data_IF_452985560491
#
_entry.id   IF_452985560491
#
_cell.length_a   1.000
_cell.length_b   1.000
_cell.length_c   1.000
_cell.angle_alpha   90.00
_cell.angle_beta   90.00
_cell.angle_gamma   90.00
#
_symmetry.space_group_name_H-M   'P 1'
#
loop_
_entity.id
_entity.type
_entity.pdbx_description
1 polymer ?
#
# COMPACT_ATOMS: atom_id res chain seq x y z
N UNK A 1 -25.31 51.06 -26.52
CA UNK A 1 -24.33 50.24 -25.18
C UNK A 1 -25.43 50.19 -24.12
N UNK A 2 -25.79 49.06 -23.89
CA UNK A 2 -26.57 48.87 -22.56
C UNK A 2 -25.67 47.58 -21.45
N UNK A 3 -25.24 48.25 -20.61
CA UNK A 3 -24.57 47.47 -19.54
C UNK A 3 -25.51 46.93 -18.94
N UNK A 4 -25.66 44.99 -19.32
CA UNK A 4 -26.62 44.38 -18.12
C UNK A 4 -25.52 44.14 -16.89
N UNK A 5 -25.87 44.69 -16.13
CA UNK A 5 -25.08 44.33 -14.71
C UNK A 5 -25.59 43.39 -14.06
N UNK A 6 -24.91 41.97 -14.39
CA UNK A 6 -25.21 40.96 -13.50
C UNK A 6 -24.70 40.92 -11.59
N UNK A 7 -26.05 41.09 -10.73
CA UNK A 7 -26.09 41.80 -9.63
C UNK A 7 -25.42 39.98 -9.01
N UNK A 8 -24.25 39.62 -8.68
CA UNK A 8 -24.38 38.40 -8.07
C UNK A 8 -24.82 37.87 -6.81
N UNK A 9 -25.85 38.69 -6.29
CA UNK A 9 -26.54 38.53 -5.02
C UNK A 9 -27.54 37.50 -5.12
N UNK A 10 -28.30 37.50 -5.38
CA UNK A 10 -29.41 35.96 -6.05
C UNK A 10 -28.90 34.70 -6.46
N UNK A 11 -27.68 34.79 -7.05
CA UNK A 11 -27.16 33.16 -7.39
C UNK A 11 -26.35 32.92 -5.82
N UNK A 12 -25.89 34.03 -4.78
CA UNK A 12 -25.30 33.19 -3.58
C UNK A 12 -26.85 32.83 -2.81
N UNK A 13 -27.32 33.84 -2.54
CA UNK A 13 -28.93 33.03 -1.88
C UNK A 13 -28.99 31.65 -2.20
N UNK A 14 -29.25 31.38 -3.54
CA UNK A 14 -30.03 30.22 -4.19
C UNK A 14 -28.59 28.93 -3.70
N UNK A 15 -27.59 29.29 -4.38
CA UNK A 15 -26.94 28.17 -3.68
C UNK A 15 -25.99 28.05 -2.27
N UNK A 16 -26.27 29.27 -1.24
CA UNK A 16 -26.57 28.75 -0.14
C UNK A 16 -27.80 27.73 0.27
N UNK A 17 -28.96 28.42 0.31
CA UNK A 17 -30.46 27.69 0.34
C UNK A 17 -30.49 25.95 0.03
N UNK A 18 -29.87 25.34 -1.34
CA UNK A 18 -29.71 24.46 -2.13
C UNK A 18 -28.66 23.43 -0.93
N UNK A 19 -27.45 24.35 -0.74
CA UNK A 19 -26.42 23.90 0.28
C UNK A 19 -26.92 23.15 1.64
N UNK A 20 -27.89 24.16 2.57
CA UNK A 20 -28.45 24.03 3.59
C UNK A 20 -29.43 22.79 3.52
N UNK A 21 -30.29 22.80 2.49
CA UNK A 21 -31.18 21.87 2.42
C UNK A 21 -30.55 20.40 2.18
N UNK A 22 -29.60 20.17 1.29
CA UNK A 22 -28.90 19.36 1.16
C UNK A 22 -28.25 18.55 2.27
N UNK A 23 -27.42 19.71 3.02
CA UNK A 23 -26.70 19.23 4.33
C UNK A 23 -27.81 18.86 5.39
N UNK A 24 -29.08 19.60 5.67
CA UNK A 24 -29.77 18.90 6.31
C UNK A 24 -30.27 17.77 5.95
N UNK A 25 -30.88 17.30 5.04
CA UNK A 25 -31.10 16.53 4.41
C UNK A 25 -30.21 14.89 4.91
N UNK A 26 -28.93 15.12 4.05
CA UNK A 26 -27.77 14.20 4.23
C UNK A 26 -27.71 13.76 5.60
N UNK A 27 -27.29 15.04 6.77
CA UNK A 27 -27.00 14.49 8.29
C UNK A 27 -27.75 14.79 9.52
N UNK A 28 -28.74 15.28 8.86
CA UNK A 28 -30.36 14.83 9.99
C UNK A 28 -31.40 14.45 9.68
N UNK A 29 -31.94 14.38 8.18
CA UNK A 29 -33.55 13.85 7.94
C UNK A 29 -33.03 12.14 7.66
N UNK A 30 -31.96 12.07 6.62
CA UNK A 30 -31.94 10.67 6.53
C UNK A 30 -31.42 9.69 7.16
N UNK A 31 -30.70 10.27 8.00
CA UNK A 31 -30.14 8.92 9.12
C UNK A 31 -31.71 8.69 10.26
N UNK A 32 -31.92 9.62 10.04
CA UNK A 32 -33.59 9.14 11.11
C UNK A 32 -34.61 8.19 10.15
N UNK A 33 -34.50 8.21 9.26
CA UNK A 33 -35.15 7.54 8.44
C UNK A 33 -34.58 6.35 7.80
N UNK A 34 -33.22 5.99 8.41
CA UNK A 34 -32.42 4.94 8.35
C UNK A 34 -31.27 4.59 9.25
N UNK A 35 -32.10 4.38 10.64
CA UNK A 35 -31.29 4.12 11.95
C UNK A 35 -30.14 2.47 11.81
N UNK A 36 -30.59 2.00 10.84
CA UNK A 36 -29.54 0.43 10.37
C UNK A 36 -28.18 1.23 9.81
N UNK A 37 -28.35 2.05 9.43
CA UNK A 37 -26.77 2.65 8.72
C UNK A 37 -26.19 3.50 9.59
N UNK A 38 -24.89 3.06 9.20
CA UNK A 38 -23.74 4.10 9.93
C UNK A 38 -23.66 5.13 9.77
N UNK A 39 -23.92 6.30 11.26
CA UNK A 39 -23.87 7.16 10.78
C UNK A 39 -22.64 7.81 9.92
N UNK A 40 -23.12 9.15 9.58
CA UNK A 40 -21.80 9.85 8.79
C UNK A 40 -20.84 10.75 9.56
N UNK A 41 -20.06 11.02 9.65
CA UNK A 41 -19.09 12.62 10.36
C UNK A 41 -19.95 13.48 8.95
N UNK A 42 -20.53 14.91 9.38
CA UNK A 42 -20.71 15.53 8.81
C UNK A 42 -19.73 16.54 7.78
N UNK A 43 -19.85 16.95 6.51
CA UNK A 43 -19.24 17.74 6.28
C UNK A 43 -19.37 18.61 5.00
N UNK A 44 -18.48 19.43 4.91
CA UNK A 44 -19.17 20.96 4.10
C UNK A 44 -18.82 20.94 2.70
N UNK A 45 -18.32 20.25 1.83
CA UNK A 45 -17.61 20.54 0.41
C UNK A 45 -18.04 19.13 0.00
N UNK A 46 -19.45 18.97 -0.89
CA UNK A 46 -19.68 17.81 -1.55
C UNK A 46 -18.47 17.17 -2.36
N UNK A 47 -18.22 15.63 -2.25
CA UNK A 47 -17.25 15.38 -3.53
C UNK A 47 -16.10 14.99 -2.51
N UNK A 48 -15.09 16.38 -1.96
CA UNK A 48 -13.98 16.44 -1.75
C UNK A 48 -14.61 15.77 0.05
N UNK A 49 -15.72 15.67 0.44
CA UNK A 49 -15.24 15.44 2.31
C UNK A 49 -14.37 15.34 3.02
N UNK A 50 -13.45 14.53 3.77
CA UNK A 50 -13.13 14.71 4.43
C UNK A 50 -11.28 14.48 3.90
N UNK A 51 -11.45 14.54 2.40
CA UNK A 51 -10.02 14.39 2.31
C UNK A 51 -9.23 15.41 2.48
N UNK A 52 -9.00 16.65 2.84
CA UNK A 52 -7.97 17.17 3.40
C UNK A 52 -7.34 16.84 4.68
N UNK A 53 -8.35 16.47 5.70
CA UNK A 53 -8.64 16.24 7.13
C UNK A 53 -7.67 15.19 7.13
N UNK A 54 -8.17 13.97 6.38
CA UNK A 54 -8.07 12.69 6.46
C UNK A 54 -6.38 12.71 5.75
N UNK A 55 -5.70 13.21 5.31
CA UNK A 55 -4.31 13.46 4.40
C UNK A 55 -3.78 14.39 5.44
N UNK A 56 -3.60 14.97 5.86
CA UNK A 56 -2.50 16.05 6.72
C UNK A 56 -2.48 15.24 8.26
N UNK A 57 -3.47 14.43 8.94
CA UNK A 57 -3.64 13.43 9.84
C UNK A 57 -4.76 12.83 10.24
N UNK A 58 -4.26 11.50 9.26
CA UNK A 58 -5.48 10.31 9.36
C UNK A 58 -5.73 9.99 11.20
N UNK A 59 -4.52 9.91 12.11
CA UNK A 59 -4.48 9.79 13.12
C UNK A 59 -5.43 10.64 14.26
N UNK A 60 -5.10 12.31 14.08
CA UNK A 60 -5.64 13.48 14.63
C UNK A 60 -7.49 12.79 13.92
N UNK A 61 -7.57 12.65 12.51
CA UNK A 61 -9.14 12.66 12.13
C UNK A 61 -9.64 11.62 12.86
N UNK A 62 -9.33 10.29 13.09
CA UNK A 62 -10.33 9.17 13.53
C UNK A 62 -10.43 9.91 15.21
N UNK A 63 -9.59 10.08 15.64
CA UNK A 63 -9.52 10.25 17.11
C UNK A 63 -10.93 11.33 17.06
N UNK A 64 -11.07 12.60 16.11
CA UNK A 64 -11.55 13.45 15.94
C UNK A 64 -13.04 12.85 15.87
N UNK A 65 -13.18 12.24 14.69
CA UNK A 65 -14.43 11.16 14.76
C UNK A 65 -15.04 10.57 15.55
N UNK A 66 -13.96 9.80 16.24
CA UNK A 66 -14.43 8.67 17.41
C UNK A 66 -15.34 9.80 18.29
N UNK A 67 -14.66 10.43 18.79
CA UNK A 67 -15.19 11.76 19.76
C UNK A 67 -16.43 12.40 19.42
N UNK A 68 -16.79 12.65 18.19
CA UNK A 68 -18.00 13.59 17.33
C UNK A 68 -19.03 12.44 18.15
N UNK A 69 -18.59 10.98 17.71
CA UNK A 69 -19.79 10.26 18.52
C UNK A 69 -20.10 9.45 19.56
N UNK A 70 -19.25 10.22 20.16
CA UNK A 70 -19.34 10.14 21.48
C UNK A 70 -18.71 8.62 22.27
N UNK A 71 -17.99 8.26 21.44
CA UNK A 71 -16.75 6.85 21.68
C UNK A 71 -17.82 6.00 22.14
N UNK A 72 -18.84 5.96 21.48
CA UNK A 72 -19.62 4.46 21.81
C UNK A 72 -19.24 3.43 21.23
N UNK A 73 -17.89 3.29 20.11
CA UNK A 73 -17.10 2.48 19.49
C UNK A 73 -17.91 2.00 18.38
N UNK A 74 -19.11 2.42 17.47
CA UNK A 74 -20.37 2.14 16.78
C UNK A 74 -19.43 2.51 15.42
N UNK A 75 -20.00 1.54 14.24
CA UNK A 75 -19.17 2.09 12.98
C UNK A 75 -20.21 3.30 12.69
N UNK A 76 -19.20 4.02 12.10
CA UNK A 76 -19.41 5.15 11.61
C UNK A 76 -18.79 5.52 9.84
N UNK A 77 -19.12 6.39 9.40
CA UNK A 77 -18.86 6.33 7.82
C UNK A 77 -18.10 7.67 7.88
N UNK A 78 -17.34 8.00 7.00
CA UNK A 78 -16.59 9.16 6.11
C UNK A 78 -16.99 8.96 5.17
N UNK A 79 -16.84 10.27 4.17
CA UNK A 79 -16.66 10.58 2.67
C UNK A 79 -15.17 10.82 2.66
N UNK A 80 -14.89 10.32 1.82
CA UNK A 80 -13.17 10.51 1.14
C UNK A 80 -13.75 10.92 -0.63
N UNK A 81 -13.19 11.62 -1.25
CA UNK A 81 -13.10 11.88 -2.58
C UNK A 81 -14.63 10.94 -3.21
N UNK A 82 -15.58 10.86 -2.53
CA UNK A 82 -16.79 10.53 -2.46
C UNK A 82 -17.23 9.67 -2.60
N UNK A 83 -16.54 8.32 -1.85
CA UNK A 83 -16.36 7.28 -1.64
C UNK A 83 -16.89 7.64 0.07
N UNK A 84 -17.70 6.87 0.01
CA UNK A 84 -17.82 6.46 1.62
C UNK A 84 -17.18 5.33 2.17
N UNK A 85 -16.80 5.58 2.94
CA UNK A 85 -16.01 4.17 4.22
C UNK A 85 -16.18 4.12 5.10
N UNK A 86 -16.89 3.23 5.60
CA UNK A 86 -17.49 2.57 7.08
C UNK A 86 -16.30 1.98 7.79
N UNK A 87 -16.34 2.97 8.64
CA UNK A 87 -14.73 3.21 9.99
C UNK A 87 -15.19 2.24 11.28
N UNK A 88 -14.82 0.46 10.99
CA UNK A 88 -14.79 -0.19 12.16
C UNK A 88 -13.97 -0.23 13.34
N UNK A 89 -14.06 0.37 14.77
CA UNK A 89 -13.63 0.38 15.29
C UNK A 89 -13.40 -0.07 16.97
N UNK A 90 -14.57 -1.07 17.24
CA UNK A 90 -14.30 -2.07 18.07
C UNK A 90 -13.90 -3.46 17.96
N UNK A 91 -13.35 -4.14 19.14
CA UNK A 91 -12.83 -5.04 18.70
C UNK A 91 -13.71 -5.97 18.16
N UNK A 92 -14.74 -6.42 18.91
CA UNK A 92 -15.32 -7.25 18.02
C UNK A 92 -16.16 -7.12 16.89
N UNK A 93 -16.81 -5.92 16.29
CA UNK A 93 -16.70 -5.73 15.07
C UNK A 93 -15.98 -6.28 14.25
N UNK A 94 -14.51 -5.52 14.13
CA UNK A 94 -13.60 -5.93 13.69
C UNK A 94 -13.36 -7.12 13.18
N UNK A 95 -13.45 -8.38 14.27
CA UNK A 95 -13.22 -9.81 13.93
C UNK A 95 -14.76 -10.09 13.45
N UNK A 96 -15.87 -9.78 13.76
CA UNK A 96 -17.12 -10.02 12.61
C UNK A 96 -16.68 -9.85 11.17
N UNK A 97 -16.35 -8.76 10.97
CA UNK A 97 -15.89 -8.41 9.17
C UNK A 97 -15.04 -9.41 9.07
N UNK A 98 -13.96 -9.35 9.46
CA UNK A 98 -12.91 -10.24 8.58
C UNK A 98 -13.16 -11.61 9.18
N UNK A 99 -14.16 -12.24 9.67
CA UNK A 99 -15.02 -13.23 9.38
C UNK A 99 -15.96 -13.45 8.42
N UNK A 100 -16.68 -12.82 7.96
CA UNK A 100 -17.91 -12.40 6.71
C UNK A 100 -16.66 -12.18 5.65
N UNK A 101 -16.30 -13.21 5.60
CA UNK A 101 -15.45 -13.53 3.62
C UNK A 101 -16.46 -13.48 2.29
N UNK A 102 -17.72 -14.32 2.95
CA UNK A 102 -18.81 -13.74 2.07
C UNK A 102 -19.51 -13.03 1.45
N UNK A 103 -19.07 -11.78 2.66
CA UNK A 103 -19.83 -10.36 2.46
C UNK A 103 -18.96 -9.66 2.00
N UNK A 104 -17.83 -9.62 2.06
CA UNK A 104 -17.05 -8.65 1.79
C UNK A 104 -15.92 -8.98 0.62
N UNK A 105 -15.97 -8.27 -0.40
CA UNK A 105 -15.06 -8.70 -1.75
C UNK A 105 -13.85 -7.97 -1.26
N UNK A 106 -12.55 -8.23 -1.40
CA UNK A 106 -10.91 -7.97 -1.20
C UNK A 106 -10.34 -7.78 -2.87
N UNK A 107 -11.44 -8.49 -3.28
CA UNK A 107 -10.40 -8.77 -4.43
C UNK A 107 -10.58 -7.50 -5.81
N UNK A 108 -11.75 -6.77 -5.41
CA UNK A 108 -11.80 -5.43 -6.48
C UNK A 108 -10.61 -4.61 -5.56
N UNK A 109 -9.88 -4.50 -4.45
CA UNK A 109 -9.00 -3.38 -4.01
C UNK A 109 -7.73 -3.98 -4.39
N UNK A 110 -7.55 -5.13 -3.90
CA UNK A 110 -6.50 -6.20 -4.61
C UNK A 110 -5.80 -5.55 -6.22
N UNK A 111 -7.01 -5.79 -7.18
CA UNK A 111 -6.43 -5.19 -8.48
C UNK A 111 -6.77 -4.35 -8.42
N UNK A 112 -6.70 -3.13 -7.95
CA UNK A 112 -6.91 -1.85 -8.52
C UNK A 112 -4.82 -1.47 -7.71
N UNK A 113 -4.76 -2.27 -6.20
CA UNK A 113 -3.82 -1.82 -6.26
C UNK A 113 -2.50 -2.84 -7.34
N UNK A 114 -2.56 -3.40 -7.91
CA UNK A 114 -2.07 -4.44 -8.61
C UNK A 114 -2.01 -3.55 -10.01
N UNK A 115 -3.04 -3.20 -10.50
CA UNK A 115 -3.12 -2.42 -11.97
C UNK A 115 -2.51 -1.13 -11.51
N UNK A 116 -2.17 -0.48 -10.23
CA UNK A 116 -1.58 0.71 -9.91
C UNK A 116 0.34 0.87 -10.20
N UNK A 117 0.14 -0.50 -10.04
CA UNK A 117 1.73 -1.14 -10.03
C UNK A 117 2.49 -1.43 -11.46
N UNK A 118 1.56 -1.12 -12.82
CA UNK A 118 1.34 -1.13 -13.77
C UNK A 118 0.77 -2.29 -14.25
N UNK A 119 -0.22 -3.63 -13.95
CA UNK A 119 -0.52 -4.84 -14.13
C UNK A 119 -1.77 -3.83 -15.05
N UNK A 120 -1.70 -5.00 -16.70
CA UNK A 120 -2.79 -4.89 -17.27
C UNK A 120 -3.77 -5.97 -17.07
N UNK A 121 -4.79 -5.01 -17.36
CA UNK A 121 -6.45 -6.18 -17.64
C UNK A 121 -5.90 -7.04 -17.75
N UNK A 122 -5.70 -7.31 -19.28
CA UNK A 122 -5.35 -8.75 -19.56
C UNK A 122 -5.05 -9.47 -18.40
N UNK A 123 -3.91 -9.31 -17.93
CA UNK A 123 -2.83 -10.24 -17.24
C UNK A 123 -3.81 -10.30 -15.86
N UNK A 124 -4.25 -9.12 -15.30
CA UNK A 124 -5.04 -9.21 -14.09
C UNK A 124 -6.96 -10.29 -14.46
N UNK A 125 -6.77 -10.67 -15.53
CA UNK A 125 -7.94 -11.27 -16.06
C UNK A 125 -7.45 -12.93 -15.42
N UNK A 126 -6.80 -13.14 -16.50
CA UNK A 126 -5.52 -14.32 -16.04
C UNK A 126 -5.37 -15.06 -14.26
N UNK A 127 -4.90 -14.05 -13.59
CA UNK A 127 -4.80 -13.68 -12.45
C UNK A 127 -5.66 -14.17 -11.57
N UNK A 128 -6.80 -13.66 -11.99
CA UNK A 128 -8.40 -14.05 -11.24
C UNK A 128 -9.33 -14.67 -11.91
N UNK A 129 -8.88 -15.62 -13.19
CA UNK A 129 -9.75 -16.64 -13.52
C UNK A 129 -9.55 -17.44 -12.67
N UNK A 130 -10.87 -18.53 -12.48
CA UNK A 130 -11.10 -19.36 -11.16
C UNK A 130 -10.49 -20.91 -12.78
N UNK A 131 -9.04 -21.63 -12.08
CA UNK A 131 -8.58 -22.92 -12.34
C UNK A 131 -10.14 -24.63 -12.26
N UNK A 132 -9.82 -25.08 -12.62
CA UNK A 132 -10.38 -26.55 -12.92
C UNK A 132 -10.94 -26.61 -10.81
N UNK A 133 -9.77 -26.00 -10.19
CA UNK A 133 -10.29 -26.28 -8.67
C UNK A 133 -11.17 -25.29 -8.15
N UNK A 134 -11.69 -24.31 -8.79
CA UNK A 134 -12.38 -22.92 -8.58
C UNK A 134 -11.70 -22.16 -7.84
N UNK A 135 -10.61 -21.78 -7.80
CA UNK A 135 -9.48 -20.99 -7.21
C UNK A 135 -8.72 -20.12 -8.04
N UNK A 136 -8.75 -19.21 -7.58
CA UNK A 136 -7.83 -17.95 -8.62
C UNK A 136 -6.18 -18.35 -8.26
N UNK A 137 -5.40 -18.01 -9.62
CA UNK A 137 -3.52 -17.94 -9.25
C UNK A 137 -3.45 -17.39 -8.00
N UNK A 138 -4.19 -15.54 -7.75
CA UNK A 138 -3.57 -14.64 -6.77
C UNK A 138 -4.05 -15.26 -5.50
N UNK A 139 -4.73 -16.57 -5.05
CA UNK A 139 -5.60 -17.39 -3.91
C UNK A 139 -4.04 -18.33 -3.49
N UNK A 140 -3.39 -19.21 -4.94
CA UNK A 140 -2.75 -19.91 -4.56
C UNK A 140 -1.10 -19.06 -4.64
N UNK A 141 -1.03 -17.77 -5.05
CA UNK A 141 -0.07 -17.23 -4.61
C UNK A 141 -0.22 -16.76 -2.76
N UNK A 142 -1.15 -16.33 -2.58
CA UNK A 142 -1.16 -15.82 -1.27
C UNK A 142 -0.98 -17.03 0.02
N UNK A 143 -1.82 -18.68 -0.70
CA UNK A 143 -1.02 -19.83 0.41
C UNK A 143 0.42 -19.84 0.22
N UNK A 144 1.27 -20.11 -1.04
CA UNK A 144 2.65 -20.11 -1.25
C UNK A 144 3.24 -19.41 -0.31
N UNK A 145 2.70 -17.96 0.21
CA UNK A 145 3.43 -17.13 1.26
C UNK A 145 3.23 -17.74 2.58
N UNK A 146 1.62 -18.31 3.05
CA UNK A 146 1.71 -18.84 3.93
C UNK A 146 2.38 -20.05 4.24
N UNK A 147 3.00 -21.01 3.67
CA UNK A 147 3.51 -22.19 3.34
C UNK A 147 4.85 -21.86 3.77
N UNK A 148 5.78 -20.96 2.90
CA UNK A 148 6.94 -20.37 3.59
C UNK A 148 7.16 -19.80 4.82
N UNK A 149 5.57 -19.32 5.13
CA UNK A 149 5.98 -18.37 6.62
C UNK A 149 5.58 -19.66 7.53
N UNK A 150 5.37 -20.45 7.28
CA UNK A 150 4.78 -21.78 8.68
C UNK A 150 5.91 -21.98 9.36
N UNK A 151 5.44 -22.28 10.50
CA UNK A 151 6.91 -23.23 11.20
C UNK A 151 6.92 -24.57 10.69
N UNK A 152 8.49 -24.50 10.46
CA UNK A 152 9.07 -25.61 9.33
C UNK A 152 9.98 -25.26 8.76
N UNK A 153 10.43 -26.42 7.96
CA UNK A 153 12.07 -26.21 7.17
C UNK A 153 11.90 -25.61 5.92
N UNK A 154 10.87 -25.13 5.78
CA UNK A 154 10.91 -23.72 4.48
C UNK A 154 11.40 -22.26 5.12
N UNK A 155 10.51 -22.15 6.93
CA UNK A 155 10.87 -20.99 6.98
C UNK A 155 12.21 -21.06 7.81
N UNK A 156 12.68 -22.22 8.49
CA UNK A 156 13.68 -22.69 8.98
C UNK A 156 14.68 -22.05 7.85
N UNK A 157 14.89 -22.31 6.60
CA UNK A 157 15.86 -22.21 5.33
C UNK A 157 15.97 -20.84 5.06
N UNK A 158 14.71 -20.03 5.34
CA UNK A 158 14.14 -18.61 4.69
C UNK A 158 15.42 -17.79 6.29
N UNK A 159 14.73 -17.98 7.30
CA UNK A 159 15.58 -17.66 8.38
C UNK A 159 16.91 -17.38 8.21
N UNK A 160 17.20 -18.79 8.44
CA UNK A 160 18.76 -19.21 8.63
C UNK A 160 19.52 -18.49 7.21
N UNK A 161 19.00 -18.09 6.44
CA UNK A 161 19.79 -16.93 5.03
C UNK A 161 19.46 -15.76 5.20
N UNK A 162 18.46 -15.69 6.03
CA UNK A 162 17.95 -14.17 6.56
C UNK A 162 19.11 -13.55 7.73
N UNK A 163 18.94 -14.32 8.60
CA UNK A 163 20.14 -13.91 9.88
C UNK A 163 21.54 -13.59 9.39
N UNK A 164 21.71 -14.79 8.70
CA UNK A 164 23.52 -15.18 8.17
C UNK A 164 23.55 -13.45 7.63
N UNK A 165 22.82 -13.33 6.47
CA UNK A 165 23.26 -12.22 5.56
C UNK A 165 23.11 -10.96 6.63
N UNK A 166 22.21 -10.50 8.06
CA UNK A 166 22.23 -9.98 8.46
C UNK A 166 23.45 -9.46 9.11
N UNK A 167 24.42 -11.08 9.80
CA UNK A 167 25.32 -11.11 10.46
C UNK A 167 26.11 -10.51 9.41
N UNK A 168 26.39 -11.06 8.09
CA UNK A 168 27.44 -10.77 7.41
C UNK A 168 27.67 -9.36 7.35
N UNK A 169 26.50 -8.51 7.38
CA UNK A 169 25.79 -6.86 7.13
C UNK A 169 26.52 -6.18 8.42
N UNK A 170 26.46 -6.60 9.54
CA UNK A 170 26.73 -5.77 10.78
C UNK A 170 28.46 -5.69 10.65
N UNK A 171 29.40 -6.25 9.79
CA UNK A 171 30.95 -6.04 9.66
C UNK A 171 31.25 -4.52 9.48
N UNK A 172 32.45 -3.88 10.19
CA UNK A 172 32.44 -3.18 10.33
C UNK A 172 33.12 -2.19 8.74
N UNK A 173 33.52 -3.06 8.29
CA UNK A 173 33.90 -2.72 6.68
C UNK A 173 32.46 -2.10 6.02
N UNK A 174 31.12 -2.93 5.85
CA UNK A 174 30.07 -2.91 5.92
C UNK A 174 29.39 -1.82 6.29
N UNK A 175 29.43 -0.64 7.40
CA UNK A 175 29.12 0.08 7.78
C UNK A 175 29.79 1.84 7.15
N UNK A 176 29.28 1.55 6.10
CA UNK A 176 29.91 2.33 5.23
C UNK A 176 28.67 3.38 4.40
N UNK A 177 29.20 4.40 3.52
CA UNK A 177 28.02 4.87 2.65
C UNK A 177 26.85 5.90 3.14
N UNK A 178 25.49 6.08 2.77
CA UNK A 178 25.15 7.03 3.26
C UNK A 178 24.04 7.00 4.85
N UNK A 179 24.66 6.11 5.46
CA UNK A 179 24.47 5.77 6.98
C UNK A 179 25.64 6.51 7.72
N UNK A 180 26.37 6.67 7.53
CA UNK A 180 27.80 7.24 8.13
C UNK A 180 27.47 8.70 8.21
N UNK A 181 27.49 9.26 9.28
CA UNK A 181 27.31 10.54 9.50
C UNK A 181 28.10 11.48 9.63
N UNK A 182 29.17 10.59 10.20
CA UNK A 182 30.74 11.16 10.45
C UNK A 182 31.80 10.00 11.40
N UNK A 183 32.52 9.98 11.59
CA UNK A 183 33.41 9.06 12.18
C UNK A 183 34.76 9.78 13.11
N UNK A 184 35.31 8.77 14.11
CA UNK A 184 36.73 9.53 14.70
C UNK A 184 37.92 8.25 14.47
N UNK A 185 38.75 8.51 13.68
CA UNK A 185 39.81 7.75 13.65
C UNK A 185 39.11 6.09 12.82
N UNK A 186 39.46 5.05 12.74
CA UNK A 186 39.10 3.69 12.59
C UNK A 186 38.53 2.84 13.90
N UNK A 187 38.19 3.87 14.99
CA UNK A 187 37.15 2.84 16.37
C UNK A 187 35.83 3.11 16.34
N UNK A 188 35.35 4.97 15.65
CA UNK A 188 34.52 4.73 16.70
C UNK A 188 33.57 5.71 14.52
N UNK A 189 32.39 5.04 14.49
CA UNK A 189 31.39 5.82 13.40
C UNK A 189 30.08 5.87 13.84
N UNK A 190 29.94 7.28 13.68
CA UNK A 190 28.16 7.84 14.17
C UNK A 190 27.48 7.45 12.63
N UNK A 191 26.23 7.12 12.81
CA UNK A 191 25.31 6.66 11.57
C UNK A 191 24.14 6.80 11.51
N UNK A 192 23.35 7.04 11.12
CA UNK A 192 22.16 7.26 10.94
C UNK A 192 21.11 5.91 11.32
N UNK A 193 21.05 5.40 12.58
CA UNK A 193 20.01 4.33 12.80
C UNK A 193 18.73 3.63 11.63
N UNK A 194 18.17 4.86 11.66
CA UNK A 194 17.20 4.42 10.37
C UNK A 194 17.64 4.36 9.34
N UNK A 195 18.53 4.71 8.64
CA UNK A 195 19.21 4.28 7.02
C UNK A 195 20.01 2.91 7.32
N UNK A 196 20.91 2.49 8.75
CA UNK A 196 21.71 1.78 9.17
C UNK A 196 20.42 0.57 9.05
N UNK A 197 19.57 0.16 9.94
CA UNK A 197 18.47 -0.65 10.29
C UNK A 197 17.85 -0.58 8.75
N UNK A 198 17.77 0.26 8.06
CA UNK A 198 16.91 -0.17 6.59
C UNK A 198 17.80 -0.55 5.75
N UNK A 199 19.01 -0.26 5.46
CA UNK A 199 20.19 -0.90 4.70
C UNK A 199 20.08 -2.23 4.96
N UNK A 200 20.69 -2.64 6.68
CA UNK A 200 20.59 -4.17 6.88
C UNK A 200 19.91 -5.18 6.73
N UNK A 201 18.80 -5.02 6.97
CA UNK A 201 17.18 -5.35 7.40
C UNK A 201 16.63 -5.88 5.66
N UNK A 202 16.66 -5.10 4.67
CA UNK A 202 16.09 -4.57 3.58
C UNK A 202 17.24 -5.25 2.18
N UNK A 203 18.18 -5.21 2.20
CA UNK A 203 19.30 -5.95 1.24
C UNK A 203 19.13 -7.07 2.16
N UNK A 204 19.39 -7.75 3.52
CA UNK A 204 19.51 -9.28 4.21
C UNK A 204 18.22 -9.54 3.62
N UNK A 205 16.76 -8.91 3.88
CA UNK A 205 15.48 -10.02 3.47
C UNK A 205 15.97 -9.90 1.61
N UNK A 206 15.96 -9.11 0.69
CA UNK A 206 16.13 -8.97 -0.94
C UNK A 206 17.26 -10.24 -1.28
N UNK A 207 18.22 -10.28 -0.35
CA UNK A 207 19.17 -11.47 -0.62
C UNK A 207 18.46 -13.14 -0.09
N UNK A 208 17.71 -12.75 0.60
CA UNK A 208 17.17 -13.77 1.33
C UNK A 208 16.23 -14.60 0.16
N UNK A 209 15.03 -13.77 -0.25
CA UNK A 209 14.02 -14.17 -1.36
C UNK A 209 14.36 -14.07 -2.25
N UNK A 210 15.18 -13.22 -2.68
CA UNK A 210 15.60 -13.55 -4.49
C UNK A 210 17.21 -13.68 -4.72
N UNK A 211 18.07 -14.31 -4.11
CA UNK A 211 19.58 -14.37 -4.34
C UNK A 211 20.38 -13.32 -4.70
N UNK A 212 21.58 -13.74 -4.38
CA UNK A 212 22.86 -12.64 -4.78
C UNK A 212 22.60 -12.39 -6.12
N UNK A 213 22.44 -13.18 -6.94
CA UNK A 213 21.78 -12.63 -8.74
C UNK A 213 20.75 -10.73 -8.58
N UNK A 214 20.01 -10.49 -7.85
CA UNK A 214 19.77 -9.64 -7.45
C UNK A 214 20.28 -8.30 -8.11
N UNK A 215 21.69 -8.11 -6.96
CA UNK A 215 22.82 -7.47 -6.75
C UNK A 215 23.29 -7.19 -7.46
N UNK A 216 23.86 -8.46 -8.20
CA UNK A 216 24.62 -8.35 -9.26
C UNK A 216 24.54 -7.71 -10.81
N UNK A 217 23.04 -7.51 -10.74
CA UNK A 217 22.41 -6.90 -12.07
C UNK A 217 21.80 -5.76 -11.37
N UNK A 218 21.89 -5.14 -10.49
CA UNK A 218 21.51 -3.62 -10.33
C UNK A 218 21.69 -3.97 -8.54
N UNK A 219 23.46 -3.05 -8.48
CA UNK A 219 23.97 -2.91 -7.42
C UNK A 219 23.22 -1.84 -6.57
N UNK A 220 22.52 -1.05 -7.40
CA UNK A 220 21.90 -0.13 -7.06
C UNK A 220 20.55 -0.01 -6.30
N UNK A 221 19.77 -1.17 -6.76
CA UNK A 221 18.72 -1.35 -6.50
C UNK A 221 17.61 -0.72 -4.84
N UNK A 222 18.69 -1.00 -3.49
CA UNK A 222 18.28 -1.29 -2.25
C UNK A 222 18.27 0.72 -2.59
N UNK A 223 19.08 1.67 -2.43
CA UNK A 223 19.39 3.10 -2.99
C UNK A 223 17.72 3.50 -3.76
N UNK A 224 17.43 2.75 -5.20
CA UNK A 224 16.23 3.25 -5.72
C UNK A 224 15.12 2.66 -5.37
N UNK A 225 15.20 1.45 -4.07
CA UNK A 225 13.88 0.85 -3.63
C UNK A 225 13.74 2.33 -2.41
N UNK A 226 14.60 2.86 -1.55
CA UNK A 226 14.04 3.27 -1.23
C UNK A 226 13.59 5.16 -1.57
N UNK A 227 14.25 5.31 -2.29
CA UNK A 227 13.64 6.46 -3.14
C UNK A 227 12.20 5.85 -3.50
N UNK A 228 11.68 5.08 -4.24
CA UNK A 228 10.58 4.34 -4.31
C UNK A 228 9.57 4.52 -2.88
N UNK A 229 9.73 3.77 -2.38
CA UNK A 229 9.45 3.65 -0.63
C UNK A 229 8.93 5.03 -0.53
N UNK A 230 9.60 5.84 -0.21
CA UNK A 230 9.32 7.03 0.75
C UNK A 230 8.38 7.67 0.10
N UNK A 231 8.19 7.21 -1.10
CA UNK A 231 6.74 8.12 -2.08
C UNK A 231 6.03 7.30 -3.14
N UNK A 232 5.89 6.30 -2.48
CA UNK A 232 4.69 4.98 -3.07
C UNK A 232 3.58 5.25 -2.88
N UNK A 233 3.22 5.93 -1.37
CA UNK A 233 2.02 6.88 -1.46
C UNK A 233 1.08 7.43 -2.75
N UNK A 234 2.28 8.33 -3.31
CA UNK A 234 1.91 8.76 -4.47
C UNK A 234 1.15 7.89 -5.70
N UNK A 235 2.24 6.94 -5.57
CA UNK A 235 1.18 5.80 -6.84
C UNK A 235 -0.07 5.02 -6.58
N UNK A 236 -0.83 5.08 -5.13
CA UNK A 236 -1.86 5.15 -4.32
C UNK A 236 -2.93 5.85 -5.10
N UNK A 237 -2.63 7.31 -4.58
CA UNK A 237 -3.14 7.94 -5.18
C UNK A 237 -2.68 8.64 -6.91
N UNK A 238 -2.50 8.08 -7.59
CA UNK A 238 -2.23 8.04 -9.34
C UNK A 238 -1.60 9.48 -9.76
N UNK A 239 -0.71 9.88 -8.85
CA UNK A 239 -0.46 11.15 -9.04
C UNK A 239 0.32 11.54 -10.53
N UNK A 240 0.00 12.47 -10.92
CA UNK A 240 0.77 12.55 -12.30
C UNK A 240 2.56 12.75 -12.39
N UNK A 241 2.69 12.16 -14.05
CA UNK A 241 4.54 11.76 -13.55
C UNK A 241 5.46 13.14 -12.82
N UNK A 242 5.07 14.58 -13.67
CA UNK A 242 5.65 15.41 -13.50
C UNK A 242 5.28 15.76 -11.67
N UNK A 243 4.93 15.13 -11.28
CA UNK A 243 4.37 15.09 -9.18
C UNK A 243 5.01 14.93 -8.67
N UNK A 244 5.11 13.51 -9.08
CA UNK A 244 5.31 12.09 -8.80
C UNK A 244 7.27 11.20 -9.55
N UNK A 245 7.98 12.43 -10.33
CA UNK A 245 8.99 12.21 -11.00
C UNK A 245 9.84 10.88 -10.36
N UNK A 246 10.82 11.52 -9.31
CA UNK A 246 11.46 10.47 -8.54
C UNK A 246 10.96 9.05 -8.20
N UNK A 247 10.06 8.90 -7.82
CA UNK A 247 9.09 7.81 -7.66
C UNK A 247 8.61 7.16 -8.68
N UNK A 248 8.58 7.64 -9.67
CA UNK A 248 8.21 6.54 -11.04
C UNK A 248 8.98 6.27 -12.06
N UNK A 249 10.69 6.95 -11.94
CA UNK A 249 11.71 6.67 -12.22
C UNK A 249 13.04 5.36 -11.59
N UNK A 250 12.48 5.61 -9.95
CA UNK A 250 13.11 4.41 -9.33
C UNK A 250 12.04 3.10 -9.60
N UNK A 251 10.91 3.45 -9.26
CA UNK A 251 9.63 2.13 -9.89
C UNK A 251 10.47 1.40 -11.16
N UNK A 252 10.60 2.34 -12.23
CA UNK A 252 11.36 1.86 -13.89
C UNK A 252 12.80 1.32 -13.47
N UNK A 253 13.64 1.56 -12.44
CA UNK A 253 14.73 1.05 -12.50
C UNK A 253 14.30 -0.50 -11.93
N UNK A 254 13.85 -0.17 -10.91
CA UNK A 254 13.27 -1.92 -9.99
C UNK A 254 12.86 -2.91 -11.34
N UNK A 255 11.35 -2.35 -11.44
CA UNK A 255 11.03 -3.24 -12.72
C UNK A 255 12.11 -3.32 -13.66
N UNK A 256 13.13 -3.21 -14.39
CA UNK A 256 14.11 -3.67 -15.25
C UNK A 256 14.83 -3.87 -14.72
N UNK A 257 15.66 -3.81 -12.92
CA UNK A 257 16.48 -5.07 -12.81
C UNK A 257 15.18 -6.39 -12.30
N UNK A 258 14.25 -6.38 -12.26
CA UNK A 258 13.45 -7.67 -12.01
C UNK A 258 13.82 -8.21 -13.08
N UNK A 259 13.07 -7.68 -14.31
CA UNK A 259 12.91 -7.63 -15.64
C UNK A 259 14.49 -8.76 -15.56
N UNK A 260 15.31 -8.17 -16.00
CA UNK A 260 17.11 -8.77 -16.16
C UNK A 260 17.17 -10.02 -15.67
N UNK A 261 16.66 -9.97 -13.80
CA UNK A 261 16.72 -11.11 -12.62
C UNK A 261 16.01 -12.09 -13.53
N UNK A 262 14.61 -12.20 -14.11
CA UNK A 262 13.79 -13.18 -14.59
C UNK A 262 14.13 -13.59 -15.72
N UNK A 263 14.81 -12.60 -16.83
CA UNK A 263 15.68 -13.30 -17.54
C UNK A 263 17.05 -14.08 -17.69
N UNK A 264 17.65 -14.15 -16.32
CA UNK A 264 18.68 -14.78 -15.93
C UNK A 264 18.06 -16.56 -16.12
N UNK A 265 19.46 -17.52 -16.48
CA UNK A 265 19.10 -19.04 -16.57
C UNK A 265 18.96 -19.41 -15.10
N UNK A 266 17.58 -20.51 -14.30
CA UNK A 266 17.33 -20.82 -13.40
C UNK A 266 18.48 -21.36 -12.30
N UNK A 267 19.51 -22.14 -12.97
CA UNK A 267 20.72 -22.30 -12.33
C UNK A 267 21.28 -20.84 -11.56
N UNK A 268 21.34 -19.44 -12.39
CA UNK A 268 21.83 -18.36 -11.51
C UNK A 268 21.21 -17.57 -10.30
N UNK A 269 20.19 -18.69 -10.13
CA UNK A 269 18.45 -17.99 -9.40
C UNK A 269 18.15 -19.10 -8.04
N UNK A 270 19.21 -20.40 -8.01
CA UNK A 270 18.55 -21.19 -7.70
C UNK A 270 18.66 -20.60 -6.01
N UNK A 271 19.22 -20.19 -5.30
CA UNK A 271 19.36 -19.69 -4.23
C UNK A 271 18.71 -18.52 -3.71
N UNK A 272 17.34 -18.74 -4.46
CA UNK A 272 16.24 -17.92 -4.11
C UNK A 272 15.09 -18.71 -3.34
N UNK A 273 14.35 -17.74 -2.37
CA UNK A 273 13.49 -18.34 -2.07
C UNK A 273 12.77 -19.53 -2.57
N UNK A 274 11.93 -20.59 -1.58
CA UNK A 274 10.59 -21.59 -2.11
C UNK A 274 9.51 -20.90 -2.38
N UNK A 275 9.20 -19.70 -2.09
CA UNK A 275 7.87 -19.19 -2.59
C UNK A 275 8.16 -18.00 -3.64
N UNK A 276 9.72 -17.77 -3.54
CA UNK A 276 9.97 -16.58 -4.88
C UNK A 276 9.83 -17.49 -6.16
N UNK A 277 10.95 -18.48 -6.40
CA UNK A 277 10.43 -19.75 -7.12
C UNK A 277 9.32 -20.46 -7.63
N UNK A 278 7.90 -20.48 -6.52
CA UNK A 278 6.50 -20.92 -6.67
C UNK A 278 5.77 -20.11 -7.41
N UNK A 279 5.82 -18.86 -7.03
CA UNK A 279 5.55 -17.69 -7.61
C UNK A 279 5.70 -17.60 -9.29
N UNK A 280 7.19 -17.28 -9.58
CA UNK A 280 7.58 -17.74 -11.09
C UNK A 280 7.10 -18.93 -11.82
N UNK A 281 7.22 -20.08 -11.20
CA UNK A 281 6.29 -21.02 -11.84
C UNK A 281 4.92 -21.25 -12.30
N UNK A 282 3.82 -20.28 -11.32
CA UNK A 282 2.45 -19.85 -11.18
C UNK A 282 2.18 -19.05 -12.31
N UNK A 283 3.54 -18.01 -12.45
CA UNK A 283 3.18 -16.74 -13.38
C UNK A 283 3.60 -17.42 -14.76
N UNK A 284 4.39 -18.23 -14.93
CA UNK A 284 4.94 -18.78 -16.23
C UNK A 284 4.18 -19.96 -16.09
N UNK A 285 2.92 -20.40 -15.55
CA UNK A 285 1.80 -21.27 -15.43
C UNK A 285 0.53 -21.24 -16.56
N UNK A 286 0.79 -19.63 -16.20
CA UNK A 286 -0.76 -18.40 -16.70
C UNK A 286 -0.23 -17.89 -18.35
N UNK A 287 0.93 -18.51 -18.38
CA UNK A 287 1.89 -17.53 -19.95
C UNK A 287 1.65 -16.37 -19.44
N UNK A 288 2.09 -15.74 -18.50
CA UNK A 288 2.67 -14.44 -18.02
C UNK A 288 3.91 -14.34 -18.19
#
# INVERSE_FOLDING_TARGET
>A
MLSLSFSPIPFLSSGFAFWSAWWTWRFIISPKFRPKQPRELPYFVPVVGHVVAMFRDSNSFFSYAREYFGNTREIFSVTVMGQQLHIVNSPKDVLSVYKNSKGLDFNPIIKEIMASFGLRASTLGKMFDLDSNGKFWMDTAHENFKLQMHPGERLDELQTTFLGNIDKSLNWEKLAGPMVLSGYGDEVKIVSLFKWCGEVLVDSATRAFFGDSIFHIDPNLLADFFVFDGDSWKLSYQYPYFAAKDMYNAKKKGETAFTKYLALPREHREDASWVTKSIEDGIEGLGI
#
